data_IF_026352090503
#
_entry.id   IF_026352090503
#
_cell.length_a   1.000
_cell.length_b   1.000
_cell.length_c   1.000
_cell.angle_alpha   90.00
_cell.angle_beta   90.00
_cell.angle_gamma   90.00
#
_symmetry.space_group_name_H-M   'P 1'
#
loop_
_entity.id
_entity.type
_entity.pdbx_description
1 polymer ?
#
# COMPACT_ATOMS: atom_id res chain seq x y z
N UNK A 1 -13.97 15.52 12.89
CA UNK A 1 -13.14 15.26 11.73
C UNK A 1 -14.35 15.48 10.56
N UNK A 2 -13.09 15.87 9.51
CA UNK A 2 -13.37 15.93 8.42
C UNK A 2 -12.89 15.05 7.00
N UNK A 3 -13.58 14.82 5.98
CA UNK A 3 -12.98 13.78 4.95
C UNK A 3 -13.37 14.28 4.04
N UNK A 4 -12.74 14.96 2.73
CA UNK A 4 -12.67 15.33 1.57
C UNK A 4 -11.63 14.08 0.10
N UNK A 5 -12.58 13.19 -0.55
CA UNK A 5 -12.47 12.63 -1.08
C UNK A 5 -13.62 12.52 -2.58
N UNK A 6 -12.88 12.01 -3.61
CA UNK A 6 -13.31 11.38 -4.51
C UNK A 6 -14.39 9.90 -4.83
N UNK A 7 -14.32 9.67 -3.75
CA UNK A 7 -15.25 8.47 -3.48
C UNK A 7 -14.17 7.25 -2.94
N UNK A 8 -14.42 5.93 -3.23
CA UNK A 8 -13.99 4.57 -2.93
C UNK A 8 -14.69 3.98 -2.15
N UNK A 9 -14.47 2.44 -2.35
CA UNK A 9 -15.23 1.27 -1.81
C UNK A 9 -15.09 1.42 -0.11
N UNK A 10 -13.71 1.74 0.25
CA UNK A 10 -13.37 2.00 1.82
C UNK A 10 -13.72 3.26 2.46
N UNK A 11 -14.91 3.98 2.22
CA UNK A 11 -15.80 4.83 2.45
C UNK A 11 -16.81 4.38 3.72
N UNK A 12 -17.33 2.71 3.55
CA UNK A 12 -18.30 2.39 4.22
C UNK A 12 -17.70 1.55 5.42
N UNK A 13 -16.32 1.94 5.74
CA UNK A 13 -15.92 1.74 6.95
C UNK A 13 -15.73 2.98 7.74
N UNK A 14 -15.54 4.21 7.38
CA UNK A 14 -15.89 5.65 7.77
C UNK A 14 -17.02 5.85 8.76
N UNK A 15 -16.98 6.03 9.85
CA UNK A 15 -18.00 6.12 11.01
C UNK A 15 -18.65 7.54 10.91
N UNK A 16 -19.92 7.11 9.85
CA UNK A 16 -20.44 8.86 9.56
C UNK A 16 -20.97 9.92 11.03
N UNK A 17 -20.75 9.27 11.99
CA UNK A 17 -21.66 9.91 13.21
C UNK A 17 -20.47 10.93 13.71
N UNK A 18 -18.72 10.56 13.21
CA UNK A 18 -18.05 10.65 14.14
C UNK A 18 -17.07 11.60 12.91
N UNK A 19 -17.40 11.66 11.60
CA UNK A 19 -16.74 12.02 10.28
C UNK A 19 -17.60 12.67 9.49
N UNK A 20 -17.77 13.92 9.08
CA UNK A 20 -18.40 14.33 7.84
C UNK A 20 -17.77 13.89 6.54
N UNK A 21 -18.23 13.83 5.34
CA UNK A 21 -17.45 13.63 4.00
C UNK A 21 -18.12 14.16 3.23
N UNK A 22 -16.95 15.01 2.27
CA UNK A 22 -17.50 15.76 1.32
C UNK A 22 -16.31 14.82 -0.08
N UNK A 23 -17.55 14.94 -1.01
CA UNK A 23 -17.36 14.36 -2.17
C UNK A 23 -16.96 15.16 -3.54
N UNK A 24 -15.63 15.01 -3.49
CA UNK A 24 -15.14 15.89 -4.83
C UNK A 24 -14.09 15.26 -5.17
N UNK A 25 -13.91 15.96 -7.08
CA UNK A 25 -12.90 15.23 -7.55
C UNK A 25 -11.52 15.71 -7.36
N UNK A 26 -10.88 15.72 -5.97
CA UNK A 26 -9.57 15.96 -5.81
C UNK A 26 -8.49 14.82 -6.38
N UNK A 27 -8.87 13.97 -7.22
CA UNK A 27 -8.13 13.22 -7.94
C UNK A 27 -7.56 13.70 -8.80
N UNK A 28 -8.01 14.94 -9.41
CA UNK A 28 -7.93 15.04 -10.71
C UNK A 28 -6.43 16.05 -10.92
N UNK A 29 -5.75 16.01 -11.93
CA UNK A 29 -4.40 16.93 -11.99
C UNK A 29 -4.46 18.14 -12.99
N UNK A 30 -5.51 18.13 -13.36
CA UNK A 30 -6.46 19.37 -14.69
C UNK A 30 -6.38 20.51 -13.14
N UNK A 31 -5.45 21.55 -13.98
CA UNK A 31 -4.92 23.12 -13.17
C UNK A 31 -6.28 23.56 -12.77
N UNK A 32 -7.61 23.42 -13.75
CA UNK A 32 -8.79 24.38 -13.44
C UNK A 32 -9.77 23.55 -12.06
N UNK A 33 -9.58 22.03 -12.12
CA UNK A 33 -10.31 21.75 -11.10
C UNK A 33 -9.29 21.60 -9.91
N UNK A 34 -7.66 21.42 -9.87
CA UNK A 34 -7.48 21.72 -8.77
C UNK A 34 -7.92 23.42 -8.01
N UNK A 35 -8.11 24.24 -8.85
CA UNK A 35 -7.99 25.97 -8.50
C UNK A 35 -9.81 26.02 -7.99
N UNK A 36 -11.11 25.27 -8.64
CA UNK A 36 -12.03 24.91 -8.47
C UNK A 36 -12.41 24.30 -6.75
N UNK A 37 -11.60 23.39 -6.56
CA UNK A 37 -11.43 22.25 -5.50
C UNK A 37 -11.01 23.28 -4.15
N UNK A 38 -9.97 24.31 -4.49
CA UNK A 38 -9.15 24.56 -3.15
C UNK A 38 -10.51 26.24 -3.10
N UNK A 39 -11.29 26.24 -4.33
CA UNK A 39 -12.07 27.73 -3.41
C UNK A 39 -13.19 26.48 -2.51
N UNK A 40 -13.46 25.57 -3.10
CA UNK A 40 -14.70 24.59 -2.30
C UNK A 40 -13.69 24.73 -1.22
N UNK A 41 -12.78 23.94 -0.89
CA UNK A 41 -12.22 23.95 0.02
C UNK A 41 -11.93 24.96 1.20
N UNK A 42 -11.74 26.11 0.71
CA UNK A 42 -11.50 27.47 1.26
C UNK A 42 -12.96 27.42 2.40
N UNK A 43 -13.70 27.27 1.26
CA UNK A 43 -15.45 27.41 1.98
C UNK A 43 -15.59 26.32 3.13
N UNK A 44 -15.04 24.89 2.99
CA UNK A 44 -15.10 24.05 3.57
C UNK A 44 -14.43 24.73 5.48
N UNK A 45 -13.23 24.64 4.61
CA UNK A 45 -12.25 25.47 5.95
C UNK A 45 -12.84 26.12 7.06
N UNK A 46 -13.42 27.40 6.17
CA UNK A 46 -14.21 28.64 7.14
C UNK A 46 -14.99 28.18 7.65
N UNK A 47 -16.14 27.54 7.50
CA UNK A 47 -17.62 27.49 8.05
C UNK A 47 -17.58 26.22 8.67
N UNK A 48 -16.30 25.34 8.80
CA UNK A 48 -16.63 24.57 10.11
C UNK A 48 -15.36 24.48 10.97
N UNK A 49 -14.56 25.63 10.69
CA UNK A 49 -13.33 26.13 11.58
C UNK A 49 -12.33 24.77 11.73
N UNK A 50 -11.57 24.53 10.54
CA UNK A 50 -11.01 23.61 10.41
C UNK A 50 -9.41 24.10 10.80
N UNK A 51 -8.45 23.54 11.77
CA UNK A 51 -7.41 24.22 11.89
C UNK A 51 -6.06 23.20 11.54
N UNK A 52 -6.42 21.95 10.98
CA UNK A 52 -5.41 21.29 10.00
C UNK A 52 -5.54 20.96 9.08
N UNK A 53 -4.91 21.34 7.88
CA UNK A 53 -5.49 20.62 6.43
C UNK A 53 -4.28 19.26 6.82
N UNK A 54 -4.98 18.40 6.09
CA UNK A 54 -4.01 16.69 5.94
C UNK A 54 -4.09 16.22 4.81
N UNK A 55 -3.19 16.63 3.85
CA UNK A 55 -3.17 16.11 2.32
C UNK A 55 -2.10 14.82 2.48
N UNK A 56 -2.61 13.56 1.85
CA UNK A 56 -2.20 12.29 1.91
C UNK A 56 -1.70 11.89 -0.07
N UNK A 57 -1.89 12.65 -0.34
CA UNK A 57 -1.12 12.41 -1.80
C UNK A 57 -0.99 13.36 -2.75
N UNK A 58 -0.36 13.87 -3.99
CA UNK A 58 0.15 15.13 -4.72
C UNK A 58 -1.30 15.73 -5.51
N UNK A 59 -2.12 15.08 -5.65
CA UNK A 59 -3.24 16.06 -6.89
C UNK A 59 -4.14 17.05 -5.93
N UNK A 60 -4.46 16.45 -4.52
CA UNK A 60 -5.52 16.54 -3.59
C UNK A 60 -4.64 17.75 -2.63
N UNK A 61 -3.00 17.73 -2.54
CA UNK A 61 -1.97 18.55 -1.76
C UNK A 61 -2.31 19.79 -2.54
N UNK A 62 -2.56 20.20 -4.06
CA UNK A 62 -1.89 21.28 -4.41
C UNK A 62 -3.36 21.77 -3.88
N UNK A 63 -4.44 21.89 -4.06
CA UNK A 63 -5.68 22.44 -3.59
C UNK A 63 -5.59 22.55 -2.38
N UNK A 64 -4.98 21.92 -1.60
CA UNK A 64 -4.88 21.83 -0.29
C UNK A 64 -3.56 22.66 0.20
N UNK A 65 -2.75 23.11 -0.80
CA UNK A 65 -1.84 24.09 -0.34
C UNK A 65 -2.43 25.79 -0.68
N UNK A 66 -3.06 25.89 -1.46
CA UNK A 66 -3.67 26.79 -1.65
C UNK A 66 -4.72 27.71 -1.09
N UNK A 67 -5.79 26.36 -0.56
CA UNK A 67 -6.60 26.62 0.41
C UNK A 67 -6.06 27.29 2.03
N UNK A 68 -4.94 26.19 1.99
CA UNK A 68 -4.24 26.32 3.40
C UNK A 68 -3.40 28.02 3.49
N UNK A 69 -3.04 28.02 2.86
CA UNK A 69 -2.62 29.53 2.13
C UNK A 69 -3.12 30.52 2.48
N UNK A 70 -4.33 30.35 1.96
CA UNK A 70 -5.57 31.86 1.85
C UNK A 70 -6.31 31.68 3.20
N UNK A 71 -6.48 30.77 3.72
CA UNK A 71 -7.05 30.85 5.18
C UNK A 71 -6.02 31.04 6.27
N UNK A 72 -4.75 30.75 6.13
CA UNK A 72 -4.13 31.00 7.35
C UNK A 72 -4.12 29.19 7.93
N UNK A 73 -4.15 28.29 7.18
CA UNK A 73 -4.62 27.23 8.35
C UNK A 73 -3.19 25.98 7.83
N UNK A 74 -2.91 25.43 9.11
CA UNK A 74 -1.57 24.87 8.95
C UNK A 74 -1.80 23.66 7.94
N UNK A 75 -0.68 23.15 7.21
CA UNK A 75 -0.82 22.38 6.13
C UNK A 75 0.19 20.86 6.76
N UNK A 76 -0.56 19.68 6.30
CA UNK A 76 0.45 18.72 6.68
C UNK A 76 0.22 17.92 5.48
N UNK A 77 1.79 16.86 5.20
CA UNK A 77 1.42 16.19 4.08
C UNK A 77 2.11 14.86 4.81
N UNK A 78 1.86 14.17 3.99
CA UNK A 78 2.44 12.56 4.01
C UNK A 78 2.73 11.60 3.20
N UNK A 79 4.04 11.35 2.69
CA UNK A 79 4.83 10.82 1.77
C UNK A 79 4.31 9.01 1.50
N UNK A 80 3.80 8.47 1.27
CA UNK A 80 3.32 7.19 1.07
C UNK A 80 4.08 6.21 -0.11
N UNK A 81 4.85 6.87 -0.78
CA UNK A 81 5.94 6.21 -1.94
C UNK A 81 7.18 6.96 -2.25
N UNK A 82 7.98 6.91 -3.07
CA UNK A 82 8.81 7.62 -3.63
C UNK A 82 8.78 8.94 -4.24
N UNK A 83 7.75 8.93 -4.89
CA UNK A 83 7.45 10.21 -5.83
C UNK A 83 8.58 10.40 -6.72
N UNK A 84 9.04 9.09 -7.77
CA UNK A 84 9.83 9.22 -8.37
C UNK A 84 9.70 10.08 -9.88
N UNK A 85 10.59 10.96 -10.77
CA UNK A 85 10.42 11.80 -11.45
C UNK A 85 11.65 11.23 -12.46
N UNK A 86 11.19 11.39 -13.54
CA UNK A 86 12.12 12.14 -14.73
C UNK A 86 11.93 13.21 -15.72
N UNK A 87 10.97 14.04 -15.42
CA UNK A 87 11.49 15.46 -15.71
C UNK A 87 11.62 16.42 -14.73
N UNK A 88 11.64 17.52 -14.55
CA UNK A 88 11.96 18.50 -13.69
C UNK A 88 10.55 19.28 -13.50
N UNK A 89 9.62 19.09 -14.59
CA UNK A 89 8.12 19.50 -14.75
C UNK A 89 7.62 18.14 -13.46
N UNK A 90 7.74 17.04 -13.83
CA UNK A 90 7.37 16.06 -12.67
C UNK A 90 7.80 16.25 -11.29
N UNK A 91 9.45 16.28 -11.28
CA UNK A 91 9.66 17.07 -10.00
C UNK A 91 8.79 18.36 -9.26
N UNK A 92 8.81 19.45 -10.03
CA UNK A 92 8.29 20.28 -9.68
C UNK A 92 6.53 19.91 -8.97
N UNK A 93 5.71 18.96 -9.78
CA UNK A 93 4.22 18.58 -9.36
C UNK A 93 4.46 17.50 -8.44
N UNK A 94 5.47 16.73 -7.92
CA UNK A 94 6.28 16.04 -6.88
C UNK A 94 6.28 16.89 -6.00
N UNK A 95 6.45 17.68 -6.17
CA UNK A 95 7.15 18.91 -4.62
C UNK A 95 6.19 19.02 -4.07
N UNK A 96 4.73 19.54 -4.43
CA UNK A 96 3.88 19.87 -3.45
C UNK A 96 3.93 19.22 -2.10
N UNK A 97 4.13 17.96 -2.26
CA UNK A 97 4.29 17.42 -0.77
C UNK A 97 5.36 17.24 0.29
N UNK A 98 5.82 18.31 -0.35
CA UNK A 98 6.95 19.10 0.16
C UNK A 98 6.98 20.61 0.86
N UNK A 99 5.97 20.83 0.30
CA UNK A 99 5.36 22.54 0.26
C UNK A 99 4.54 22.83 1.83
N UNK A 100 4.48 21.62 2.65
CA UNK A 100 3.96 21.82 3.90
C UNK A 100 4.40 22.06 4.77
N UNK A 101 3.41 22.73 5.69
CA UNK A 101 4.09 23.46 7.44
C UNK A 101 5.06 22.20 7.72
N UNK A 102 4.30 20.31 7.99
CA UNK A 102 4.81 19.24 8.62
C UNK A 102 4.37 18.45 7.55
N UNK A 103 6.20 17.83 7.34
CA UNK A 103 6.25 16.76 6.45
C UNK A 103 6.54 15.62 7.07
N UNK A 104 5.73 14.53 7.05
CA UNK A 104 5.53 13.31 7.67
C UNK A 104 5.92 12.29 6.48
N UNK A 105 7.17 11.57 6.79
CA UNK A 105 7.78 10.01 5.98
C UNK A 105 7.07 8.72 7.28
N UNK A 106 7.25 8.10 5.83
CA UNK A 106 6.55 6.72 6.78
C UNK A 106 7.59 5.44 6.87
N UNK A 107 8.75 5.94 6.67
CA UNK A 107 9.90 5.35 6.92
C UNK A 107 10.99 5.78 6.75
N UNK A 108 12.57 5.42 7.56
CA UNK A 108 13.37 6.49 7.37
C UNK A 108 13.93 6.35 5.72
N UNK A 109 13.69 5.55 5.12
CA UNK A 109 13.82 5.51 3.80
C UNK A 109 13.19 6.30 3.17
N UNK A 110 12.08 6.97 3.05
CA UNK A 110 10.64 7.76 2.77
C UNK A 110 11.51 9.11 3.12
N UNK A 111 12.10 9.30 4.15
CA UNK A 111 12.82 10.70 5.27
C UNK A 111 14.14 10.62 4.04
N UNK A 112 14.64 9.53 3.96
CA UNK A 112 15.96 10.07 2.88
C UNK A 112 15.97 10.55 1.88
N UNK A 113 15.27 9.40 1.09
CA UNK A 113 14.42 9.74 -0.39
C UNK A 113 13.67 11.01 -0.53
N UNK A 114 13.06 11.84 0.87
CA UNK A 114 12.56 13.28 0.58
C UNK A 114 14.03 13.75 1.23
N UNK A 115 15.21 13.74 1.72
CA UNK A 115 16.19 14.97 1.59
C UNK A 115 16.87 15.02 0.36
N UNK A 116 17.32 13.49 -0.05
CA UNK A 116 18.00 13.32 -1.53
C UNK A 116 17.67 14.02 -2.71
N UNK A 117 16.08 13.94 -2.68
CA UNK A 117 15.26 14.59 -3.99
C UNK A 117 14.69 15.50 -4.07
N UNK A 118 14.51 16.17 -2.90
CA UNK A 118 13.82 17.49 -2.68
C UNK A 118 13.84 18.27 -1.91
N UNK A 119 15.12 18.15 -1.50
CA UNK A 119 15.93 19.23 -0.41
C UNK A 119 16.00 20.56 -0.76
N UNK A 120 15.96 21.21 -2.38
CA UNK A 120 15.40 22.76 -2.93
C UNK A 120 14.22 23.33 -2.08
N UNK A 121 13.23 22.07 -2.01
CA UNK A 121 11.87 22.51 -1.68
C UNK A 121 11.47 22.15 0.27
N UNK A 122 13.00 22.39 0.60
CA UNK A 122 13.13 22.15 1.98
C UNK A 122 13.79 23.49 2.61
N UNK A 123 13.01 23.87 3.81
CA UNK A 123 13.52 25.24 4.35
C UNK A 123 13.46 25.05 6.00
N UNK A 124 14.20 25.63 6.71
CA UNK A 124 14.18 25.69 8.27
C UNK A 124 13.12 25.81 9.37
N UNK A 125 12.27 26.28 8.37
CA UNK A 125 10.76 26.76 9.02
C UNK A 125 10.08 25.42 9.00
N UNK A 126 10.25 24.58 8.13
CA UNK A 126 9.46 23.22 7.65
C UNK A 126 10.25 22.36 8.25
N UNK A 127 9.20 21.36 9.25
CA UNK A 127 9.52 20.03 10.02
C UNK A 127 9.42 18.94 8.63
N UNK A 128 10.23 18.04 8.81
CA UNK A 128 10.30 16.51 8.43
C UNK A 128 10.50 15.83 9.77
N UNK A 129 9.73 15.00 9.76
CA UNK A 129 9.53 13.85 10.77
C UNK A 129 9.18 12.59 9.89
N UNK A 130 9.91 11.63 10.34
CA UNK A 130 9.48 10.07 10.74
C UNK A 130 8.66 9.68 11.82
N UNK A 131 7.41 9.53 10.84
CA UNK A 131 6.13 8.64 11.87
C UNK A 131 6.03 7.35 11.20
N UNK A 132 6.47 6.22 11.65
CA UNK A 132 6.40 5.05 10.96
C UNK A 132 4.76 4.63 10.69
N UNK A 133 4.77 4.01 9.62
CA UNK A 133 3.13 3.34 9.42
C UNK A 133 2.69 2.19 10.32
N UNK A 134 1.54 2.11 10.94
CA UNK A 134 1.27 1.32 11.89
C UNK A 134 0.14 -0.04 11.33
N UNK A 135 0.00 -0.84 11.55
CA UNK A 135 -1.17 -1.73 11.45
C UNK A 135 -2.19 -1.91 12.58
N UNK A 136 -3.60 -2.18 12.30
CA UNK A 136 -4.44 -2.87 13.34
C UNK A 136 -3.47 -4.08 13.97
N UNK A 137 -3.08 -4.14 15.41
CA UNK A 137 -2.85 -5.39 15.84
C UNK A 137 -4.11 -6.16 16.13
N UNK A 138 -4.63 -5.87 16.22
CA UNK A 138 -6.21 -6.39 17.18
C UNK A 138 -7.49 -7.06 15.79
N UNK A 139 -6.70 -6.72 14.65
CA UNK A 139 -7.43 -7.31 13.24
C UNK A 139 -6.43 -8.34 12.74
N UNK A 140 -5.15 -7.97 12.94
CA UNK A 140 -3.64 -8.90 12.40
C UNK A 140 -3.73 -9.65 13.68
N UNK A 141 -4.50 -10.00 14.03
CA UNK A 141 -4.08 -11.53 15.38
C UNK A 141 -4.48 -12.80 15.20
N UNK A 142 -3.79 -13.42 15.20
CA UNK A 142 -4.08 -14.91 15.09
C UNK A 142 -4.86 -15.67 15.72
N UNK A 143 -5.18 -14.96 17.06
CA UNK A 143 -6.29 -16.21 17.81
C UNK A 143 -7.62 -15.56 17.34
N UNK A 144 -8.59 -14.51 16.89
CA UNK A 144 -9.07 -14.12 16.22
C UNK A 144 -9.91 -14.27 15.26
N UNK A 145 -9.03 -15.42 14.32
CA UNK A 145 -9.61 -16.09 13.46
C UNK A 145 -10.32 -17.65 13.53
N UNK A 146 -11.24 -18.12 13.33
CA UNK A 146 -12.07 -19.49 13.43
C UNK A 146 -12.05 -20.01 12.72
N UNK A 147 -11.73 -21.36 13.76
CA UNK A 147 -11.64 -22.69 11.86
C UNK A 147 -12.25 -22.91 10.96
N UNK A 148 -13.97 -22.83 11.38
CA UNK A 148 -15.13 -23.07 10.49
C UNK A 148 -14.63 -21.74 9.35
N UNK A 149 -14.28 -20.57 9.71
CA UNK A 149 -13.87 -19.42 8.65
C UNK A 149 -12.76 -19.43 7.48
N UNK A 150 -11.44 -20.40 8.30
CA UNK A 150 -9.79 -21.18 7.39
C UNK A 150 -10.58 -22.15 6.28
N UNK A 151 -11.46 -23.36 6.97
CA UNK A 151 -12.34 -24.19 5.88
C UNK A 151 -12.67 -23.90 4.71
N UNK A 152 -13.27 -22.61 5.25
CA UNK A 152 -14.16 -22.05 4.25
C UNK A 152 -13.43 -21.58 3.40
N UNK A 153 -12.49 -20.75 3.59
CA UNK A 153 -11.20 -20.11 2.98
C UNK A 153 -10.61 -21.12 1.87
N UNK A 154 -9.81 -21.51 2.43
CA UNK A 154 -9.52 -23.03 1.53
C UNK A 154 -9.89 -23.63 0.60
N UNK A 155 -11.47 -23.74 1.25
CA UNK A 155 -12.95 -24.08 0.48
C UNK A 155 -12.74 -23.47 -1.36
N UNK A 156 -12.75 -22.43 -0.79
CA UNK A 156 -13.22 -21.25 -1.99
C UNK A 156 -11.64 -20.89 -2.53
N UNK A 157 -10.93 -20.96 -2.32
CA UNK A 157 -9.31 -20.99 -3.09
C UNK A 157 -9.13 -22.40 -3.27
N UNK A 158 -9.52 -23.38 -3.80
CA UNK A 158 -9.79 -24.87 -3.76
C UNK A 158 -8.01 -25.60 -3.32
N UNK A 159 -8.30 -24.84 -2.10
CA UNK A 159 -6.76 -25.73 -1.63
C UNK A 159 -7.39 -26.94 -0.59
N UNK A 160 -6.41 -28.00 -0.61
CA UNK A 160 -6.73 -29.13 -0.07
C UNK A 160 -5.95 -28.54 1.19
N UNK A 161 -6.52 -29.39 2.20
CA UNK A 161 -6.58 -28.95 3.61
C UNK A 161 -5.45 -29.58 4.37
N UNK A 162 -4.61 -30.07 4.32
CA UNK A 162 -3.48 -30.98 4.63
C UNK A 162 -1.61 -30.03 3.71
N UNK A 163 -2.53 -29.25 2.77
CA UNK A 163 -1.01 -28.60 2.11
C UNK A 163 -0.45 -27.51 2.37
N UNK A 164 0.63 -27.15 2.26
CA UNK A 164 1.65 -25.94 2.78
C UNK A 164 0.83 -24.77 1.42
N UNK A 165 1.13 -23.74 2.42
CA UNK A 165 0.35 -22.49 1.64
C UNK A 165 2.01 -21.36 1.35
N UNK A 166 2.24 -20.89 0.34
CA UNK A 166 3.17 -20.25 0.29
C UNK A 166 2.01 -18.51 -0.23
N UNK A 167 1.97 -17.41 0.53
CA UNK A 167 1.04 -16.49 0.18
C UNK A 167 1.93 -15.13 -0.40
N UNK A 168 1.70 -14.86 -1.74
CA UNK A 168 2.39 -13.28 -2.21
C UNK A 168 1.36 -12.06 -2.14
N UNK A 169 1.12 -11.68 -1.11
CA UNK A 169 -0.29 -10.83 -0.81
C UNK A 169 0.47 -9.05 -1.57
N UNK A 170 -0.92 -9.07 -2.76
CA UNK A 170 -0.30 -7.38 -3.31
C UNK A 170 -1.26 -7.51 -4.84
N UNK A 171 -1.13 -6.19 -4.66
CA UNK A 171 -2.06 -5.58 -5.92
C UNK A 171 -0.71 -5.99 -7.54
N UNK A 172 -1.47 -6.49 -8.66
CA UNK A 172 -1.04 -7.10 -9.39
C UNK A 172 -0.35 -6.08 -10.45
N UNK A 173 1.11 -5.77 -9.90
CA UNK A 173 2.34 -4.70 -10.83
C UNK A 173 3.08 -5.34 -10.38
N UNK A 174 4.35 -5.05 -11.88
CA UNK A 174 5.07 -5.39 -12.42
C UNK A 174 5.98 -5.36 -11.25
N UNK A 175 6.25 -4.56 -10.33
CA UNK A 175 7.29 -3.95 -9.53
C UNK A 175 6.63 -4.96 -8.01
N UNK A 176 5.48 -5.62 -7.89
CA UNK A 176 5.34 -6.34 -6.84
C UNK A 176 5.68 -7.82 -6.97
N UNK A 177 6.39 -7.78 -8.01
CA UNK A 177 7.27 -9.03 -7.92
C UNK A 177 6.58 -10.17 -8.52
N UNK A 178 5.35 -10.53 -8.87
CA UNK A 178 4.39 -11.97 -9.10
C UNK A 178 5.77 -12.56 -10.57
N UNK A 179 6.02 -12.21 -11.01
CA UNK A 179 6.98 -13.31 -12.14
C UNK A 179 8.20 -13.28 -11.33
N UNK A 180 9.00 -12.60 -10.56
CA UNK A 180 10.04 -13.86 -9.80
C UNK A 180 9.49 -14.26 -9.02
N UNK A 181 7.67 -14.19 -7.87
CA UNK A 181 7.49 -15.01 -7.25
C UNK A 181 7.12 -16.58 -8.52
N UNK A 182 6.54 -16.53 -9.53
CA UNK A 182 6.30 -17.65 -10.03
C UNK A 182 7.70 -18.23 -10.49
N UNK A 183 8.31 -17.44 -10.97
CA UNK A 183 10.07 -18.18 -11.27
C UNK A 183 10.42 -19.02 -9.94
N UNK A 184 10.49 -17.99 -8.98
CA UNK A 184 10.81 -19.28 -7.56
C UNK A 184 10.25 -20.22 -7.46
N UNK A 185 9.06 -20.02 -7.33
CA UNK A 185 7.71 -21.01 -7.08
C UNK A 185 8.65 -22.31 -7.94
N UNK A 186 8.80 -22.17 -9.09
CA UNK A 186 9.15 -23.36 -10.57
C UNK A 186 10.62 -24.04 -9.93
N UNK A 187 11.34 -23.27 -9.56
CA UNK A 187 12.93 -23.85 -8.88
C UNK A 187 12.39 -24.52 -7.70
N UNK A 188 11.54 -24.46 -6.63
CA UNK A 188 11.06 -25.20 -5.39
C UNK A 188 10.53 -26.61 -6.15
N UNK A 189 9.92 -26.18 -6.79
CA UNK A 189 9.33 -27.61 -7.54
C UNK A 189 10.35 -28.47 -7.82
N UNK A 190 11.23 -28.20 -8.58
CA UNK A 190 12.58 -28.48 -9.13
C UNK A 190 12.81 -29.83 -8.35
N UNK A 191 12.80 -29.41 -6.85
CA UNK A 191 13.72 -29.86 -5.59
C UNK A 191 12.62 -30.45 -5.19
N UNK A 192 11.58 -30.49 -4.46
CA UNK A 192 10.26 -30.89 -3.98
C UNK A 192 9.67 -31.39 -4.93
N UNK A 193 8.96 -31.17 -5.90
CA UNK A 193 8.03 -31.95 -6.32
C UNK A 193 6.95 -30.76 -6.09
N UNK A 194 5.91 -30.90 -7.58
CA UNK A 194 5.07 -29.90 -7.58
C UNK A 194 3.32 -30.22 -6.93
N UNK A 195 3.54 -31.31 -6.24
CA UNK A 195 2.37 -31.71 -4.87
C UNK A 195 2.89 -31.11 -3.53
N UNK A 196 3.51 -30.79 -3.53
CA UNK A 196 3.97 -30.10 -1.59
C UNK A 196 3.49 -29.33 -0.92
N UNK A 197 3.25 -28.15 -1.86
CA UNK A 197 2.52 -26.98 -1.80
C UNK A 197 1.57 -26.02 -2.55
N UNK A 198 1.00 -25.50 -1.96
CA UNK A 198 -0.13 -24.36 -3.15
C UNK A 198 0.81 -22.62 -2.97
N UNK A 199 0.89 -22.14 -4.17
CA UNK A 199 1.44 -20.62 -4.26
C UNK A 199 0.20 -20.12 -4.58
N UNK A 200 -0.15 -18.98 -3.52
CA UNK A 200 -1.44 -17.83 -4.07
C UNK A 200 -0.71 -16.60 -4.18
N UNK A 201 -1.03 -16.02 -5.13
CA UNK A 201 -1.21 -14.45 -5.70
C UNK A 201 -2.31 -14.00 -5.20
N UNK A 202 -2.41 -13.36 -4.23
CA UNK A 202 -3.68 -12.98 -3.85
C UNK A 202 -3.81 -10.97 -4.08
N UNK A 203 -4.80 -10.95 -4.70
CA UNK A 203 -4.84 -9.13 -4.94
C UNK A 203 -5.05 -8.91 -6.41
N UNK A 204 -6.16 -8.11 -6.62
CA UNK A 204 -6.66 -7.17 -8.05
C UNK A 204 -5.87 -6.73 -8.91
N UNK A 205 -6.24 -6.92 -10.06
CA UNK A 205 -4.89 -6.12 -10.98
C UNK A 205 -5.58 -4.85 -11.53
N UNK A 206 -6.75 -4.02 -10.85
CA UNK A 206 -6.88 -3.21 -10.85
C UNK A 206 -7.44 -2.14 -12.08
N UNK A 207 -7.51 -3.30 -13.47
CA UNK A 207 -7.53 -2.73 -14.65
C UNK A 207 -6.44 -3.88 -15.55
N UNK A 208 -5.35 -3.91 -15.00
CA UNK A 208 -4.22 -4.51 -15.46
C UNK A 208 -4.40 -5.63 -16.38
N UNK A 209 -5.24 -5.97 -16.93
CA UNK A 209 -5.54 -7.48 -17.52
C UNK A 209 -4.58 -7.94 -18.52
N UNK A 210 -3.81 -7.22 -19.26
CA UNK A 210 -3.07 -7.77 -19.81
C UNK A 210 -1.75 -8.22 -18.69
N UNK A 211 -1.39 -7.71 -18.00
CA UNK A 211 -0.50 -8.21 -16.95
C UNK A 211 -0.93 -9.41 -16.42
N UNK A 212 -2.19 -9.72 -16.18
CA UNK A 212 -2.69 -10.57 -14.90
C UNK A 212 -2.91 -11.81 -16.23
N UNK A 213 -3.06 -11.39 -17.58
CA UNK A 213 -2.81 -12.81 -18.78
C UNK A 213 -1.45 -13.14 -18.89
N UNK A 214 -0.41 -12.40 -18.72
CA UNK A 214 0.78 -12.72 -18.83
C UNK A 214 1.44 -13.57 -17.73
N UNK A 215 0.71 -13.08 -16.43
CA UNK A 215 1.28 -14.05 -14.99
C UNK A 215 0.91 -15.93 -15.18
N UNK A 216 -0.63 -15.47 -16.08
CA UNK A 216 -1.25 -16.54 -16.29
C UNK A 216 -0.40 -17.69 -17.04
N UNK A 217 0.09 -17.23 -18.32
CA UNK A 217 0.81 -17.39 -19.08
C UNK A 217 1.88 -18.20 -18.58
N UNK A 218 2.50 -17.39 -17.67
CA UNK A 218 3.92 -18.03 -17.31
C UNK A 218 3.69 -19.22 -16.26
N UNK A 219 2.45 -19.12 -15.73
CA UNK A 219 2.06 -20.20 -14.83
C UNK A 219 2.28 -21.37 -15.84
N UNK A 220 1.38 -20.94 -16.68
CA UNK A 220 1.32 -21.96 -17.90
C UNK A 220 2.12 -22.62 -18.36
N UNK A 221 3.70 -22.15 -18.82
CA UNK A 221 4.80 -22.36 -19.37
C UNK A 221 5.34 -23.31 -18.31
N UNK A 222 5.21 -23.10 -17.00
CA UNK A 222 6.04 -23.59 -15.94
C UNK A 222 4.60 -25.08 -15.40
N UNK A 223 4.28 -25.32 -16.32
CA UNK A 223 3.29 -26.15 -16.14
C UNK A 223 2.13 -26.42 -14.27
N UNK A 224 2.61 -25.04 -13.72
CA UNK A 224 1.82 -24.96 -12.84
C UNK A 224 0.99 -24.39 -12.01
N UNK A 225 -0.27 -24.30 -13.24
CA UNK A 225 -1.72 -23.75 -13.66
C UNK A 225 -2.72 -24.62 -12.65
N UNK A 226 -2.25 -25.39 -11.65
CA UNK A 226 -3.23 -26.73 -10.61
C UNK A 226 -2.76 -26.46 -9.33
N UNK A 227 -1.39 -25.48 -8.94
CA UNK A 227 -0.59 -25.38 -8.41
C UNK A 227 -0.79 -23.86 -7.76
N UNK A 228 -0.48 -23.02 -8.84
CA UNK A 228 -0.87 -21.53 -8.20
C UNK A 228 -2.19 -20.88 -8.32
N UNK A 229 -2.74 -20.41 -6.92
CA UNK A 229 -4.08 -19.72 -7.12
C UNK A 229 -3.72 -18.39 -7.37
N UNK A 230 -4.33 -17.91 -8.29
CA UNK A 230 -4.57 -16.52 -8.81
C UNK A 230 -5.84 -15.63 -7.48
N UNK A 231 -6.02 -15.16 -6.96
CA UNK A 231 -7.13 -14.41 -5.95
C UNK A 231 -7.59 -13.54 -5.71
N UNK A 232 -8.27 -12.58 -6.53
CA UNK A 232 -8.64 -11.06 -7.18
C UNK A 232 -8.71 -10.53 -5.64
N UNK A 233 -9.65 -10.55 -4.87
CA UNK A 233 -9.98 -10.12 -3.80
C UNK A 233 -9.96 -11.18 -2.05
N UNK A 234 -9.76 -10.47 -1.56
CA UNK A 234 -9.86 -11.39 0.43
C UNK A 234 -10.72 -10.18 1.21
N UNK A 235 -11.78 -10.59 1.76
CA UNK A 235 -12.46 -9.51 2.52
C UNK A 235 -11.59 -9.43 4.10
N UNK A 236 -11.32 -10.86 4.27
CA UNK A 236 -10.75 -10.73 5.63
C UNK A 236 -9.23 -11.22 5.56
N UNK A 237 -8.08 -10.42 5.27
CA UNK A 237 -6.80 -10.47 5.12
C UNK A 237 -5.91 -11.35 6.33
N UNK A 238 -6.61 -10.97 7.42
CA UNK A 238 -6.19 -11.73 8.73
C UNK A 238 -6.05 -13.21 8.56
N UNK A 239 -7.16 -13.61 7.86
CA UNK A 239 -7.57 -14.72 7.39
C UNK A 239 -7.04 -15.27 6.59
N UNK A 240 -6.19 -14.84 5.51
CA UNK A 240 -5.26 -15.16 4.69
C UNK A 240 -4.30 -15.78 5.21
N UNK A 241 -3.46 -14.77 5.85
CA UNK A 241 -2.49 -14.63 6.55
C UNK A 241 -2.47 -15.69 7.75
N UNK A 242 -3.66 -16.05 8.13
CA UNK A 242 -3.53 -17.57 9.03
C UNK A 242 -3.34 -18.82 7.96
N UNK A 243 -4.43 -18.85 7.19
CA UNK A 243 -4.00 -20.18 6.34
C UNK A 243 -2.75 -20.18 5.98
N UNK A 244 -2.28 -19.55 5.58
CA UNK A 244 -0.68 -19.33 5.41
C UNK A 244 0.56 -19.95 5.92
N UNK A 245 1.74 -20.85 5.47
CA UNK A 245 2.65 -20.96 6.28
C UNK A 245 3.83 -20.07 5.97
N UNK A 246 3.84 -19.56 4.45
CA UNK A 246 5.03 -18.90 4.18
C UNK A 246 4.38 -17.40 3.60
N UNK A 247 4.67 -16.24 3.86
CA UNK A 247 4.37 -15.12 3.09
C UNK A 247 5.77 -14.86 2.75
N UNK A 248 5.41 -13.94 1.31
CA UNK A 248 6.57 -13.65 0.52
C UNK A 248 6.33 -11.98 -0.30
N UNK A 249 6.87 -11.26 -0.25
CA UNK A 249 6.75 -9.65 -0.42
C UNK A 249 8.23 -9.55 -1.58
N UNK A 250 8.26 -10.05 -2.81
CA UNK A 250 8.84 -10.20 -3.55
C UNK A 250 8.82 -8.70 -4.78
N UNK A 251 8.49 -7.52 -4.24
CA UNK A 251 8.84 -6.68 -4.83
C UNK A 251 10.15 -5.95 -5.30
N UNK A 252 9.90 -5.66 -6.69
CA UNK A 252 11.15 -5.24 -7.32
C UNK A 252 11.80 -3.99 -7.59
N UNK A 253 10.53 -3.01 -6.69
CA UNK A 253 10.96 -1.45 -6.50
C UNK A 253 10.77 -1.49 -5.16
N UNK A 254 11.61 -0.61 -4.60
CA UNK A 254 11.59 0.17 -3.15
C UNK A 254 9.84 0.61 -1.91
N UNK A 255 9.68 -0.57 -1.44
CA UNK A 255 8.43 -0.08 -0.61
C UNK A 255 9.14 0.99 0.19
N UNK A 256 7.75 1.38 0.01
CA UNK A 256 7.55 2.88 1.09
C UNK A 256 7.70 2.60 2.63
N UNK A 257 7.56 1.36 3.04
CA UNK A 257 7.14 0.69 4.15
C UNK A 257 7.69 -0.44 4.53
N UNK A 258 6.66 -1.19 3.71
CA UNK A 258 6.06 -2.73 3.61
C UNK A 258 5.30 -3.26 4.32
N UNK A 259 4.27 -2.54 4.53
CA UNK A 259 2.84 -3.02 5.18
C UNK A 259 2.43 -4.97 5.21
N UNK A 260 3.21 -5.42 3.98
CA UNK A 260 2.99 -7.04 4.25
C UNK A 260 3.33 -7.32 5.15
N UNK A 261 5.56 -7.20 5.57
CA UNK A 261 5.92 -7.87 6.84
C UNK A 261 5.63 -7.52 7.56
N UNK A 262 5.26 -6.30 8.20
CA UNK A 262 4.63 -6.55 9.57
C UNK A 262 3.14 -6.93 9.68
N UNK A 263 2.22 -7.27 8.90
CA UNK A 263 1.23 -7.38 8.40
C UNK A 263 1.46 -9.17 9.04
N UNK A 264 2.19 -9.68 8.30
CA UNK A 264 2.55 -11.18 8.75
C UNK A 264 3.51 -11.79 9.96
N UNK A 265 4.44 -10.57 10.67
CA UNK A 265 5.13 -10.58 11.31
C UNK A 265 3.58 -10.82 13.10
N UNK A 266 2.49 -9.62 12.75
CA UNK A 266 2.01 -10.04 13.78
C UNK A 266 0.84 -10.74 13.88
N UNK A 267 0.72 -11.23 12.57
CA UNK A 267 0.09 -12.87 12.36
C UNK A 267 0.67 -14.26 12.66
N UNK A 268 2.28 -13.80 12.94
CA UNK A 268 3.04 -14.62 14.12
C UNK A 268 3.41 -15.42 12.18
N UNK A 269 3.76 -14.77 10.91
CA UNK A 269 3.68 -15.62 9.94
C UNK A 269 5.22 -15.61 9.47
N UNK A 270 6.22 -16.58 8.73
CA UNK A 270 7.17 -16.31 8.44
C UNK A 270 7.31 -15.28 7.41
N UNK A 271 8.29 -14.40 7.13
CA UNK A 271 8.12 -13.78 6.07
C UNK A 271 9.59 -13.78 5.11
N UNK A 272 9.41 -13.50 3.89
CA UNK A 272 10.31 -13.41 2.97
C UNK A 272 10.31 -12.00 2.56
N UNK A 273 10.95 -11.32 2.44
CA UNK A 273 10.77 -9.68 1.53
C UNK A 273 12.44 -9.29 0.79
N UNK A 274 12.13 -8.70 -0.18
CA UNK A 274 13.10 -8.31 -0.82
C UNK A 274 13.81 -7.03 -0.32
N UNK A 275 15.23 -7.46 -0.10
CA UNK A 275 16.10 -6.18 0.60
C UNK A 275 16.04 -4.64 -0.25
N UNK A 276 15.12 -4.16 0.17
CA UNK A 276 14.72 -2.76 -0.63
C UNK A 276 13.71 -2.07 -0.05
N UNK A 277 14.32 -0.35 0.04
CA UNK A 277 13.54 0.46 0.34
C UNK A 277 12.83 0.25 2.06
N UNK A 278 11.50 0.09 2.48
CA UNK A 278 11.31 0.37 3.47
C UNK A 278 10.92 -1.16 4.42
N UNK A 279 11.06 -1.99 3.44
CA UNK A 279 11.26 -3.50 4.08
C UNK A 279 12.76 -3.70 4.53
N UNK A 280 13.59 -3.07 4.96
CA UNK A 280 14.51 -2.88 5.64
C UNK A 280 14.65 -2.63 6.85
N UNK A 281 13.62 -1.68 6.81
CA UNK A 281 13.17 -1.23 8.23
C UNK A 281 12.21 -2.20 9.05
N UNK A 282 11.34 -2.84 7.85
CA UNK A 282 10.44 -3.79 8.71
C UNK A 282 10.88 -5.58 8.81
N UNK A 283 11.54 -5.92 8.58
CA UNK A 283 12.24 -7.44 8.79
C UNK A 283 13.62 -6.91 9.16
N UNK A 284 13.93 -7.66 10.18
CA UNK A 284 15.01 -8.21 10.83
C UNK A 284 15.94 -9.08 10.46
N UNK A 285 16.53 -9.41 9.17
CA UNK A 285 17.09 -10.80 8.73
C UNK A 285 17.49 -11.78 9.92
N UNK A 286 16.89 -13.16 9.66
CA UNK A 286 17.36 -14.05 10.03
C UNK A 286 16.51 -14.49 11.73
N UNK A 287 16.24 -13.40 11.61
CA UNK A 287 14.94 -13.20 13.02
C UNK A 287 13.63 -12.66 13.31
N UNK A 288 13.20 -11.89 12.42
CA UNK A 288 11.79 -11.75 11.95
C UNK A 288 11.67 -12.26 10.55
N UNK A 289 12.28 -12.46 9.87
CA UNK A 289 11.91 -12.75 8.46
C UNK A 289 13.57 -13.16 7.55
N UNK A 290 13.54 -12.81 6.37
CA UNK A 290 14.68 -13.17 5.39
C UNK A 290 14.34 -12.12 4.12
#
# INVERSE_FOLDING_TARGET
>A
SFIVTSGGELLKFVDKKKVKIFKLPVQSKNPLLIFINSIILIGIILLNNISIVHARSRAPAWSCLLASKITGRKFVTTFHGTYNFKTNLKKFYNSVMTRSDLIIAGSNFIFSHIKENYSEYLNDKKKLLVIFRGINVDYFDASTTIESDEKKLLKNWEIEKDKKIILLPGRLTSWKGQEVFIEAINLINIELGYEAFYAVILGSDQGRELYKKKLLRLSEQYRMSKQIRFIDNCKNMALAYKVSDLIVSASNEPEAFGRVAVEAQSMRKPIIASNIGGSNETVIDKKTGF
#
